data_IF_681729190236
#
_entry.id   IF_681729190236
#
_cell.length_a   1.000
_cell.length_b   1.000
_cell.length_c   1.000
_cell.angle_alpha   90.00
_cell.angle_beta   90.00
_cell.angle_gamma   90.00
#
_symmetry.space_group_name_H-M   'P 1'
#
loop_
_entity.id
_entity.type
_entity.pdbx_description
1 polymer ?
#
# COMPACT_ATOMS: atom_id res chain seq x y z
N UNK A 1 1.67 26.63 2.12
CA UNK A 1 2.46 25.59 2.06
C UNK A 1 3.09 25.30 3.92
N UNK A 2 3.20 23.98 4.35
CA UNK A 2 3.93 23.76 5.57
C UNK A 2 5.34 23.97 5.41
N UNK A 3 6.07 24.40 6.24
CA UNK A 3 6.99 24.48 6.12
C UNK A 3 8.30 24.26 7.45
N UNK A 4 7.27 23.74 8.76
CA UNK A 4 7.55 23.27 9.88
C UNK A 4 6.85 21.91 9.88
N UNK A 5 7.63 20.51 9.78
CA UNK A 5 6.70 19.41 10.34
C UNK A 5 7.55 18.31 11.13
N UNK A 6 6.91 18.09 12.34
CA UNK A 6 7.25 17.30 13.04
C UNK A 6 6.84 15.91 12.62
N UNK A 7 7.66 14.87 12.42
CA UNK A 7 7.48 13.42 11.70
C UNK A 7 7.75 12.54 13.40
N UNK A 8 6.89 11.86 13.34
CA UNK A 8 6.92 10.84 14.75
C UNK A 8 6.72 9.72 13.65
N UNK A 9 8.06 9.07 14.04
CA UNK A 9 7.97 7.35 13.74
C UNK A 9 9.20 7.08 12.58
N UNK A 10 10.04 6.95 13.06
CA UNK A 10 11.58 6.45 12.14
C UNK A 10 11.16 5.30 11.42
N UNK A 11 10.50 4.47 11.06
CA UNK A 11 9.97 3.04 9.92
C UNK A 11 10.02 3.32 8.70
N UNK A 12 10.17 2.54 8.13
CA UNK A 12 10.48 2.67 6.47
C UNK A 12 9.84 3.50 5.60
N UNK A 13 7.99 4.33 6.13
CA UNK A 13 8.06 5.20 5.76
C UNK A 13 8.21 6.66 6.11
N UNK A 14 8.31 6.67 7.53
CA UNK A 14 8.57 7.78 8.36
C UNK A 14 9.98 8.45 7.89
N UNK A 15 10.60 7.21 7.64
CA UNK A 15 12.08 7.46 7.48
C UNK A 15 11.72 8.31 5.81
N UNK A 16 11.55 7.61 4.79
CA UNK A 16 11.52 8.03 3.23
C UNK A 16 10.62 9.65 3.62
N UNK A 17 9.70 9.75 4.59
CA UNK A 17 8.75 10.67 4.60
C UNK A 17 9.85 12.02 4.74
N UNK A 18 10.53 11.63 6.04
CA UNK A 18 11.13 12.53 6.94
C UNK A 18 12.78 13.37 5.61
N UNK A 19 12.86 12.80 5.10
CA UNK A 19 14.28 12.59 4.13
C UNK A 19 13.13 13.65 2.66
N UNK A 20 12.42 13.28 2.48
CA UNK A 20 11.43 13.68 0.93
C UNK A 20 11.47 15.07 2.08
N UNK A 21 10.87 15.50 2.87
CA UNK A 21 10.91 16.78 3.25
C UNK A 21 11.99 17.54 3.28
N UNK A 22 13.00 17.00 4.09
CA UNK A 22 14.30 17.58 4.24
C UNK A 22 15.01 18.13 2.76
N UNK A 23 15.04 16.95 1.84
CA UNK A 23 15.27 17.41 0.17
C UNK A 23 14.39 18.41 -0.43
N UNK A 24 13.08 18.81 0.04
CA UNK A 24 12.34 19.74 -0.35
C UNK A 24 12.58 20.99 0.65
N UNK A 25 13.33 21.55 1.49
CA UNK A 25 13.41 22.43 2.35
C UNK A 25 12.62 23.17 3.36
N UNK A 26 12.07 21.87 3.47
CA UNK A 26 11.15 21.84 5.01
C UNK A 26 11.87 21.33 6.07
N UNK A 27 11.62 22.55 7.39
CA UNK A 27 12.38 21.97 8.48
C UNK A 27 11.24 20.90 9.19
N UNK A 28 12.29 20.03 9.42
CA UNK A 28 11.79 18.22 10.00
C UNK A 28 12.09 18.38 11.78
N UNK A 29 11.24 18.18 12.60
CA UNK A 29 11.61 18.00 14.14
C UNK A 29 12.48 19.09 14.67
N UNK A 30 12.02 20.26 14.05
CA UNK A 30 11.99 21.50 14.73
C UNK A 30 10.86 21.79 16.28
N UNK A 31 11.16 22.79 16.89
CA UNK A 31 10.15 23.44 17.63
C UNK A 31 9.17 24.12 16.86
N UNK A 32 8.14 24.19 17.55
CA UNK A 32 6.46 24.59 16.85
C UNK A 32 6.18 24.73 15.47
N UNK A 33 6.08 23.15 15.06
CA UNK A 33 5.64 22.37 13.85
C UNK A 33 4.20 23.26 13.52
N UNK A 34 4.20 22.98 12.41
CA UNK A 34 2.66 23.70 11.71
C UNK A 34 2.02 22.56 11.63
N UNK A 35 2.63 20.92 11.36
CA UNK A 35 1.97 19.66 11.14
C UNK A 35 2.95 18.70 12.08
N UNK A 36 1.88 17.90 12.97
CA UNK A 36 2.88 16.73 13.45
C UNK A 36 1.82 15.66 12.57
N UNK A 37 3.23 14.97 11.56
CA UNK A 37 2.45 13.67 11.12
C UNK A 37 2.96 12.16 11.67
N UNK A 38 2.19 11.30 11.88
CA UNK A 38 2.07 10.34 12.33
C UNK A 38 2.74 9.08 11.44
N UNK A 39 3.50 8.63 11.40
CA UNK A 39 3.89 7.36 10.91
C UNK A 39 4.30 6.36 11.72
N UNK A 40 3.43 6.12 12.48
CA UNK A 40 3.38 5.06 13.55
C UNK A 40 2.76 3.88 13.45
N UNK A 41 2.86 2.87 13.83
CA UNK A 41 1.85 1.64 13.79
C UNK A 41 0.20 2.22 13.91
N UNK A 42 -0.42 1.49 12.75
CA UNK A 42 -1.77 1.60 12.97
C UNK A 42 -2.50 1.66 14.48
N UNK A 43 -2.32 0.53 15.39
CA UNK A 43 -2.94 0.63 16.58
C UNK A 43 -2.16 1.89 17.58
N UNK A 44 -0.86 2.24 17.48
CA UNK A 44 -0.41 3.08 18.23
C UNK A 44 -1.23 5.04 17.78
N UNK A 45 -1.32 4.79 16.32
CA UNK A 45 -2.22 6.23 15.80
C UNK A 45 -2.90 7.21 16.92
N UNK A 46 -4.07 6.69 17.57
CA UNK A 46 -4.79 7.01 18.88
C UNK A 46 -4.26 7.76 19.87
N UNK A 47 -3.13 6.59 20.61
CA UNK A 47 -2.65 7.08 21.59
C UNK A 47 -1.53 8.20 21.24
N UNK A 48 -0.77 8.11 20.08
CA UNK A 48 -0.04 9.04 19.97
C UNK A 48 -0.15 10.36 19.70
N UNK A 49 -1.63 10.62 18.88
CA UNK A 49 -2.46 11.60 18.81
C UNK A 49 -2.50 12.08 20.27
N UNK A 50 -3.05 11.39 21.01
CA UNK A 50 -3.66 11.95 22.13
C UNK A 50 -2.43 12.65 23.04
N UNK A 51 -1.13 12.26 22.77
CA UNK A 51 0.05 13.32 23.45
C UNK A 51 0.41 14.45 22.57
N UNK A 52 -0.28 14.71 21.42
CA UNK A 52 0.27 15.64 20.46
C UNK A 52 -0.05 17.17 21.31
N UNK A 53 0.16 18.03 21.57
CA UNK A 53 -0.34 19.51 22.03
C UNK A 53 -1.17 20.18 21.13
N UNK A 54 -1.99 20.42 21.32
CA UNK A 54 -3.31 21.61 20.68
C UNK A 54 -2.35 22.73 19.94
N UNK A 55 -3.40 22.77 18.57
CA UNK A 55 -2.26 23.78 17.72
C UNK A 55 -2.12 23.11 16.43
N UNK A 56 -1.18 22.62 16.32
CA UNK A 56 -0.54 22.35 14.66
C UNK A 56 -1.78 21.53 14.38
N UNK A 57 -1.44 20.79 12.42
CA UNK A 57 -2.28 20.17 12.46
C UNK A 57 -1.91 18.71 12.95
N UNK A 58 -2.45 17.97 12.89
CA UNK A 58 -2.18 16.40 13.13
C UNK A 58 -2.76 15.52 11.92
N UNK A 59 -1.87 14.76 11.16
CA UNK A 59 -2.16 14.14 10.45
C UNK A 59 -1.72 12.16 10.50
N UNK A 60 -2.11 11.16 9.84
CA UNK A 60 -1.26 10.23 9.42
C UNK A 60 -0.81 9.65 8.58
N UNK A 61 -0.44 8.73 8.23
CA UNK A 61 -0.05 8.33 6.53
C UNK A 61 -0.74 6.75 6.59
N UNK A 62 -1.56 5.92 7.33
CA UNK A 62 -2.53 4.71 7.61
C UNK A 62 -3.72 4.97 6.47
N UNK A 63 -3.41 3.68 6.17
CA UNK A 63 -4.75 3.56 4.76
C UNK A 63 -6.18 3.06 5.00
N UNK A 64 -5.83 2.44 6.27
CA UNK A 64 -7.34 1.59 6.92
C UNK A 64 -7.70 2.34 8.45
N UNK A 65 -7.13 3.48 8.88
CA UNK A 65 -6.99 3.93 10.26
C UNK A 65 -8.14 5.69 9.95
N UNK A 66 -9.19 5.57 10.50
CA UNK A 66 -9.66 6.17 10.40
C UNK A 66 -9.83 8.11 10.91
N UNK A 67 -9.93 8.74 10.46
CA UNK A 67 -9.81 9.92 10.81
C UNK A 67 -10.19 10.35 12.45
N UNK A 68 -11.18 9.65 12.67
CA UNK A 68 -11.44 9.59 14.34
C UNK A 68 -10.75 9.25 14.91
N UNK A 69 -9.43 8.54 14.68
CA UNK A 69 -8.19 7.62 15.78
C UNK A 69 -6.90 9.35 16.15
N UNK A 70 -7.43 10.53 15.54
CA UNK A 70 -6.77 11.53 15.90
C UNK A 70 -7.91 12.86 16.57
N UNK A 71 -8.56 12.45 17.20
CA UNK A 71 -9.16 13.00 18.30
C UNK A 71 -8.36 13.28 19.29
N UNK A 72 -8.46 14.59 20.30
CA UNK A 72 -9.75 15.62 20.26
C UNK A 72 -9.15 16.74 18.86
N UNK A 73 -7.99 16.27 18.00
CA UNK A 73 -7.39 17.17 17.20
C UNK A 73 -8.75 17.76 16.31
N UNK A 74 -9.15 18.97 16.08
CA UNK A 74 -10.12 19.86 15.36
C UNK A 74 -8.98 19.80 13.70
N UNK A 75 -8.07 20.51 13.91
CA UNK A 75 -7.06 20.40 12.47
C UNK A 75 -6.82 19.22 12.17
N UNK A 76 -7.19 18.29 11.58
CA UNK A 76 -6.87 16.83 11.41
C UNK A 76 -6.89 16.38 9.51
N UNK A 77 -6.13 15.38 9.68
CA UNK A 77 -6.46 14.78 7.77
C UNK A 77 -5.60 13.40 8.01
N UNK A 78 -5.79 12.93 6.53
CA UNK A 78 -4.72 12.04 6.55
C UNK A 78 -4.20 12.10 5.38
N UNK A 79 -2.78 11.35 4.85
CA UNK A 79 -2.86 11.12 3.49
C UNK A 79 -1.35 10.05 3.59
N UNK A 80 -2.01 9.28 2.91
CA UNK A 80 -1.65 7.34 2.90
C UNK A 80 -0.88 7.58 1.44
N UNK A 81 0.55 7.36 1.08
CA UNK A 81 1.05 7.08 0.02
C UNK A 81 0.69 5.65 0.05
N UNK A 82 -0.15 5.42 -1.48
CA UNK A 82 -0.87 4.15 -2.24
C UNK A 82 0.88 3.54 -2.95
N UNK A 83 1.76 3.17 -1.70
CA UNK A 83 2.89 2.45 -1.78
C UNK A 83 3.68 1.27 -1.40
N UNK A 84 4.75 0.72 -1.13
CA UNK A 84 5.14 -0.21 -0.57
C UNK A 84 6.82 0.13 -0.46
N UNK A 85 6.78 0.19 0.32
CA UNK A 85 7.95 0.68 1.58
C UNK A 85 8.91 0.22 1.90
N UNK A 86 10.43 0.04 1.54
CA UNK A 86 11.61 -0.87 1.49
C UNK A 86 12.66 0.03 2.45
N UNK A 87 13.58 -0.41 3.31
CA UNK A 87 14.46 0.04 3.74
C UNK A 87 15.84 0.39 3.54
N UNK A 88 15.64 -0.58 1.90
CA UNK A 88 16.79 -0.74 0.82
C UNK A 88 16.86 0.45 -0.12
N UNK A 89 15.60 0.89 -0.55
CA UNK A 89 15.79 2.55 -1.47
C UNK A 89 15.46 3.88 -0.48
N UNK A 90 15.56 5.08 -0.98
CA UNK A 90 15.45 5.87 -0.23
C UNK A 90 14.21 6.77 -0.64
N UNK A 91 13.67 8.21 -0.40
CA UNK A 91 13.07 8.93 -0.54
C UNK A 91 12.08 8.97 -1.85
N UNK A 92 13.11 8.66 -2.67
CA UNK A 92 12.51 8.79 -4.15
C UNK A 92 11.13 7.48 -4.82
N UNK A 93 10.94 6.71 -3.57
CA UNK A 93 9.75 5.40 -3.30
C UNK A 93 8.24 6.73 -3.47
N UNK A 94 8.35 7.40 -2.95
CA UNK A 94 7.57 8.29 -2.71
C UNK A 94 6.79 9.08 -4.72
N UNK A 95 8.47 9.36 -5.43
CA UNK A 95 8.15 9.68 -6.37
C UNK A 95 7.31 9.28 -7.86
N UNK A 96 5.80 10.27 -8.21
CA UNK A 96 4.71 10.05 -8.77
C UNK A 96 3.81 8.88 -8.31
N UNK A 97 4.00 8.37 -6.53
CA UNK A 97 3.20 6.96 -6.28
C UNK A 97 1.95 8.22 -5.94
N UNK A 98 0.61 7.34 -6.20
CA UNK A 98 -0.46 8.11 -5.63
C UNK A 98 -0.82 8.00 -4.06
N UNK A 99 -1.73 8.87 -3.62
CA UNK A 99 -1.92 9.14 -2.36
C UNK A 99 -3.81 9.34 -2.00
N UNK A 100 -3.55 8.44 -1.03
CA UNK A 100 -5.12 8.99 -0.64
C UNK A 100 -5.34 10.25 0.32
N UNK A 101 -5.80 11.26 0.15
CA UNK A 101 -6.25 12.54 0.98
C UNK A 101 -7.77 12.79 1.67
N UNK A 102 -7.53 12.31 2.74
CA UNK A 102 -8.90 12.14 3.28
C UNK A 102 -8.75 13.48 4.34
N UNK A 103 -10.28 14.03 4.77
CA UNK A 103 -10.30 15.14 5.26
C UNK A 103 -11.48 15.55 5.77
N UNK A 104 -12.09 16.25 6.80
CA UNK A 104 -14.00 16.68 7.07
C UNK A 104 -14.17 18.08 6.61
N UNK A 105 -12.69 18.58 6.55
CA UNK A 105 -12.70 20.24 6.02
C UNK A 105 -12.22 20.61 4.81
N UNK A 106 -12.73 21.60 3.95
CA UNK A 106 -11.79 21.94 2.52
C UNK A 106 -10.67 22.63 3.19
N UNK A 107 -10.05 23.16 4.19
CA UNK A 107 -8.83 23.44 4.48
C UNK A 107 -7.63 22.45 5.10
N UNK A 108 -8.56 21.44 5.94
CA UNK A 108 -7.90 20.15 5.60
C UNK A 108 -7.30 19.32 4.46
N UNK A 109 -8.12 19.06 3.41
CA UNK A 109 -8.25 18.65 2.39
C UNK A 109 -7.28 19.41 1.25
N UNK A 110 -6.96 20.94 1.48
CA UNK A 110 -5.76 21.57 0.90
C UNK A 110 -4.60 21.39 1.59
N UNK A 111 -4.52 21.26 2.80
CA UNK A 111 -3.18 21.08 3.74
C UNK A 111 -2.63 19.44 2.96
N UNK A 112 -3.86 18.53 3.28
CA UNK A 112 -3.31 17.18 2.61
C UNK A 112 -2.87 17.05 1.42
N UNK A 113 -3.60 17.74 0.43
CA UNK A 113 -2.95 18.08 -0.87
C UNK A 113 -1.69 18.69 -0.97
N UNK A 114 -1.50 19.73 -0.25
CA UNK A 114 -0.17 20.52 -0.11
C UNK A 114 0.84 19.46 -0.21
N UNK A 115 0.37 18.88 1.19
CA UNK A 115 1.64 17.69 1.68
C UNK A 115 1.75 16.56 0.67
N UNK A 116 1.35 16.12 0.54
CA UNK A 116 1.32 15.12 -1.01
C UNK A 116 1.81 15.19 -1.95
N UNK A 117 2.16 16.90 -2.69
CA UNK A 117 2.66 17.18 -3.93
C UNK A 117 4.17 17.76 -3.36
N UNK A 118 4.18 18.23 -1.97
CA UNK A 118 5.34 18.56 -1.59
C UNK A 118 5.96 17.38 -1.71
N UNK A 119 5.50 16.01 -1.11
CA UNK A 119 6.88 14.67 -0.91
C UNK A 119 6.68 14.04 -2.27
N UNK A 120 6.30 14.86 -3.08
CA UNK A 120 5.81 14.22 -4.92
C UNK A 120 5.14 13.13 -4.98
N UNK A 121 4.01 13.50 -4.47
CA UNK A 121 2.70 12.14 -4.54
C UNK A 121 1.56 12.62 -5.71
N UNK A 122 0.98 12.07 -6.21
CA UNK A 122 -0.30 12.16 -7.15
C UNK A 122 -1.46 12.16 -6.24
N UNK A 123 -2.38 13.82 -5.44
CA UNK A 123 -3.58 13.28 -4.62
C UNK A 123 -4.55 13.07 -5.01
N UNK A 124 -5.23 12.39 -4.11
CA UNK A 124 -6.12 12.26 -4.96
C UNK A 124 -7.65 11.99 -3.41
N UNK A 125 -8.79 12.65 -3.55
CA UNK A 125 -9.65 12.43 -2.38
C UNK A 125 -10.49 11.09 -2.05
N UNK A 126 -10.40 10.83 -0.56
CA UNK A 126 -10.43 9.27 -0.31
C UNK A 126 -11.70 10.13 0.79
N UNK A 127 -12.73 9.04 0.47
CA UNK A 127 -14.28 9.48 1.76
C UNK A 127 -13.45 8.62 2.74
N UNK A 128 -13.46 9.11 4.45
CA UNK A 128 -13.45 8.32 5.33
C UNK A 128 -14.27 7.16 5.30
N UNK A 129 -15.10 6.80 5.63
CA UNK A 129 -15.88 5.73 5.17
C UNK A 129 -15.41 4.57 4.23
N UNK A 130 -14.48 4.71 3.02
CA UNK A 130 -14.23 4.48 2.34
C UNK A 130 -12.86 3.36 2.46
N UNK A 131 -12.45 4.10 3.40
CA UNK A 131 -10.63 3.48 3.50
C UNK A 131 -10.35 2.18 3.85
N UNK A 132 -11.58 1.73 4.33
CA UNK A 132 -11.69 -0.03 4.63
C UNK A 132 -11.36 -0.65 2.87
N UNK A 133 -11.88 -0.26 2.25
CA UNK A 133 -12.24 -0.89 0.99
C UNK A 133 -11.31 -0.70 0.27
N UNK A 134 -11.04 0.67 -0.01
CA UNK A 134 -9.54 0.86 -0.44
C UNK A 134 -8.45 0.47 -0.01
N UNK A 135 -8.10 0.46 1.28
CA UNK A 135 -7.25 -0.33 1.90
C UNK A 135 -6.75 -1.85 1.37
N UNK A 136 -8.27 -2.58 1.36
CA UNK A 136 -8.94 -4.18 1.47
C UNK A 136 -8.29 -4.22 -0.48
N UNK A 137 -8.30 -3.62 -1.74
CA UNK A 137 -8.21 -3.28 -2.70
C UNK A 137 -6.10 -3.36 -3.38
N UNK A 138 -5.94 -2.51 -2.23
CA UNK A 138 -3.86 -1.96 -1.82
C UNK A 138 -3.35 -3.10 -2.02
N UNK A 139 -4.04 -3.88 -0.63
CA UNK A 139 -3.48 -5.63 0.26
C UNK A 139 -3.73 -6.52 -1.33
N UNK A 140 -4.94 -6.47 -1.88
CA UNK A 140 -4.98 -7.04 -3.32
C UNK A 140 -3.86 -7.03 -4.18
N UNK A 141 -3.16 -5.75 -4.29
CA UNK A 141 -2.52 -4.83 -5.63
C UNK A 141 -0.82 -5.41 -5.09
N UNK A 142 -0.71 -5.84 -3.82
CA UNK A 142 0.10 -5.25 -3.01
C UNK A 142 0.97 -7.14 -2.21
N UNK A 143 -0.13 -7.23 -1.00
CA UNK A 143 0.23 -8.07 -0.47
C UNK A 143 -0.02 -9.68 -1.16
N UNK A 144 -0.85 -9.97 -1.47
CA UNK A 144 -1.67 -10.78 -2.46
C UNK A 144 -0.46 -10.95 -3.57
N UNK A 145 -0.03 -10.14 -4.00
CA UNK A 145 1.09 -10.08 -5.16
C UNK A 145 2.13 -11.11 -4.74
N UNK A 146 2.85 -10.66 -3.35
CA UNK A 146 3.77 -11.05 -2.97
C UNK A 146 3.66 -12.98 -2.86
N UNK A 147 2.49 -13.21 -1.94
CA UNK A 147 1.44 -14.12 -1.73
C UNK A 147 1.77 -15.27 -2.44
N UNK A 148 1.28 -14.37 -4.15
CA UNK A 148 1.33 -15.63 -5.42
C UNK A 148 2.39 -15.83 -6.12
N UNK A 149 3.33 -14.50 -6.04
CA UNK A 149 4.90 -14.99 -6.20
C UNK A 149 5.74 -16.00 -5.68
N UNK A 150 5.63 -16.60 -4.47
CA UNK A 150 5.94 -17.29 -3.19
C UNK A 150 5.05 -18.49 -3.62
N UNK A 151 4.37 -18.62 -3.49
CA UNK A 151 3.58 -19.64 -4.16
C UNK A 151 4.01 -20.40 -5.57
N UNK A 152 3.96 -19.78 -6.78
CA UNK A 152 4.55 -20.19 -7.62
C UNK A 152 5.96 -20.32 -7.92
N UNK A 153 7.03 -19.41 -6.73
CA UNK A 153 8.32 -20.32 -6.79
C UNK A 153 8.56 -21.77 -6.01
N UNK A 154 8.00 -21.93 -5.48
CA UNK A 154 7.16 -23.41 -4.37
C UNK A 154 7.29 -24.26 -5.58
N UNK A 155 6.33 -23.74 -6.91
CA UNK A 155 5.82 -24.91 -7.63
C UNK A 155 7.35 -24.91 -8.66
N UNK A 156 7.83 -24.18 -9.06
CA UNK A 156 9.14 -23.76 -10.12
C UNK A 156 9.99 -25.22 -9.62
N UNK A 157 10.29 -24.66 -8.18
CA UNK A 157 11.61 -25.46 -7.17
C UNK A 157 11.24 -27.19 -6.89
N UNK A 158 9.37 -26.89 -6.95
CA UNK A 158 9.49 -29.01 -6.75
C UNK A 158 9.31 -29.38 -8.79
N UNK A 159 9.42 -28.53 -9.29
CA UNK A 159 9.63 -29.52 -11.04
C UNK A 159 10.66 -28.91 -11.39
N UNK A 160 11.91 -28.28 -10.74
CA UNK A 160 13.17 -28.94 -11.13
C UNK A 160 13.32 -27.09 -11.83
N UNK A 161 13.09 -26.09 -11.96
CA UNK A 161 12.54 -24.93 -12.64
C UNK A 161 13.01 -23.48 -11.88
N UNK A 162 13.80 -22.57 -12.16
CA UNK A 162 14.64 -21.81 -11.32
C UNK A 162 13.63 -20.83 -11.17
N UNK A 163 13.41 -20.32 -10.12
CA UNK A 163 12.10 -19.38 -9.60
C UNK A 163 12.23 -17.86 -10.11
N UNK A 164 13.64 -16.91 -10.82
CA UNK A 164 13.96 -16.70 -11.19
C UNK A 164 13.43 -16.21 -12.40
N UNK A 165 12.71 -17.23 -12.94
CA UNK A 165 12.39 -17.40 -14.76
C UNK A 165 10.63 -16.58 -14.32
N UNK A 166 10.27 -16.33 -13.31
CA UNK A 166 8.39 -15.86 -12.76
C UNK A 166 8.87 -14.58 -13.12
N UNK A 167 9.96 -13.78 -12.67
CA UNK A 167 9.71 -12.38 -12.81
C UNK A 167 9.62 -11.48 -14.11
N UNK A 168 10.18 -12.09 -14.99
CA UNK A 168 10.13 -11.16 -16.26
C UNK A 168 8.55 -11.45 -17.54
N UNK A 169 7.79 -12.94 -16.93
CA UNK A 169 6.40 -13.14 -17.02
C UNK A 169 5.14 -12.58 -16.11
N UNK A 170 5.84 -11.95 -14.78
CA UNK A 170 5.21 -11.21 -13.73
C UNK A 170 5.38 -9.79 -14.71
N UNK A 171 6.51 -9.46 -14.94
CA UNK A 171 6.29 -7.78 -15.36
C UNK A 171 5.32 -7.85 -16.68
N UNK A 172 5.40 -9.35 -17.60
CA UNK A 172 4.85 -8.66 -18.80
C UNK A 172 3.25 -9.03 -18.37
N UNK A 173 2.91 -9.89 -17.57
CA UNK A 173 1.68 -9.67 -17.50
C UNK A 173 0.92 -8.27 -17.01
N UNK A 174 1.75 -7.46 -16.21
CA UNK A 174 1.45 -6.11 -16.34
C UNK A 174 1.40 -5.09 -17.15
N UNK A 175 2.84 -5.69 -18.02
CA UNK A 175 2.45 -4.68 -19.09
C UNK A 175 1.47 -4.79 -20.73
N UNK A 176 1.01 -6.07 -20.26
CA UNK A 176 0.13 -6.31 -21.11
C UNK A 176 -1.33 -6.23 -20.35
N UNK A 177 -1.27 -5.50 -19.46
CA UNK A 177 -2.59 -4.86 -18.68
C UNK A 177 -3.56 -5.54 -18.23
N UNK A 178 -2.71 -6.72 -17.60
CA UNK A 178 -3.33 -7.55 -16.93
C UNK A 178 -4.64 -8.37 -18.28
N UNK A 179 -4.42 -8.71 -19.35
CA UNK A 179 -5.11 -9.21 -20.04
C UNK A 179 -4.80 -11.36 -19.58
N UNK A 180 -5.72 -11.55 -19.40
CA UNK A 180 -6.32 -13.15 -19.03
C UNK A 180 -6.06 -13.96 -20.01
N UNK A 181 -5.26 -14.49 -19.77
CA UNK A 181 -4.25 -15.77 -20.86
C UNK A 181 -4.41 -17.23 -20.02
N UNK A 182 -4.42 -18.32 -20.71
CA UNK A 182 -4.30 -19.77 -20.22
C UNK A 182 -5.01 -20.39 -19.83
N UNK A 183 -5.53 -21.72 -19.28
CA UNK A 183 -6.23 -22.62 -19.63
C UNK A 183 -7.91 -22.01 -18.61
N UNK A 184 -7.62 -21.53 -18.04
CA UNK A 184 -8.91 -21.33 -17.63
C UNK A 184 -9.82 -20.30 -18.29
N UNK A 185 -8.89 -19.35 -18.68
CA UNK A 185 -9.72 -18.32 -19.44
C UNK A 185 -10.22 -19.19 -21.31
N UNK A 186 -9.71 -20.36 -21.24
CA UNK A 186 -10.04 -21.04 -22.82
C UNK A 186 -11.03 -22.30 -22.39
N UNK A 187 -11.43 -22.48 -21.43
CA UNK A 187 -11.62 -23.45 -20.49
C UNK A 187 -11.70 -24.78 -20.39
N UNK A 188 -10.07 -25.09 -20.36
CA UNK A 188 -9.30 -25.75 -20.66
C UNK A 188 -9.29 -26.79 -19.22
N UNK A 189 -10.16 -27.34 -18.84
CA UNK A 189 -10.64 -28.19 -17.36
C UNK A 189 -9.68 -29.14 -17.60
N UNK A 190 -9.10 -30.01 -18.18
CA UNK A 190 -8.32 -31.46 -18.65
C UNK A 190 -6.90 -30.73 -17.90
N UNK A 191 -6.39 -29.31 -18.34
CA UNK A 191 -5.63 -28.95 -17.89
C UNK A 191 -5.34 -28.20 -16.44
N UNK A 192 -6.15 -27.96 -15.96
CA UNK A 192 -6.42 -27.53 -14.63
C UNK A 192 -6.41 -28.44 -13.72
N UNK A 193 -7.19 -29.41 -13.80
CA UNK A 193 -7.21 -30.79 -13.24
C UNK A 193 -5.85 -31.65 -13.07
N UNK A 194 -4.84 -31.53 -14.39
CA UNK A 194 -3.61 -32.07 -14.09
C UNK A 194 -3.15 -31.34 -12.98
N UNK A 195 -2.74 -29.65 -13.29
CA UNK A 195 -1.86 -29.21 -11.98
C UNK A 195 -2.75 -29.53 -11.05
N UNK A 196 -3.58 -29.62 -10.54
CA UNK A 196 -4.38 -29.78 -8.94
C UNK A 196 -3.58 -31.16 -8.84
N UNK A 197 -3.84 -32.17 -9.74
CA UNK A 197 -2.80 -33.46 -9.41
C UNK A 197 -1.57 -33.61 -9.03
N UNK A 198 -0.75 -32.72 -10.06
CA UNK A 198 0.72 -32.40 -9.41
C UNK A 198 1.13 -31.58 -8.27
N UNK A 199 -0.10 -30.55 -8.21
CA UNK A 199 -0.17 -29.93 -7.01
C UNK A 199 -0.28 -30.68 -5.55
N UNK A 200 -1.16 -31.24 -5.78
CA UNK A 200 -1.46 -32.52 -4.72
C UNK A 200 -0.56 -33.20 -4.48
N UNK A 201 0.54 -34.07 -5.81
CA UNK A 201 1.23 -34.82 -5.05
C UNK A 201 2.76 -34.01 -4.61
N UNK A 202 3.29 -32.77 -5.09
CA UNK A 202 4.51 -32.16 -4.57
C UNK A 202 4.09 -31.42 -3.70
N UNK A 203 3.16 -30.41 -3.40
CA UNK A 203 2.66 -29.09 -2.86
C UNK A 203 1.17 -29.10 -2.28
N UNK A 204 1.27 -30.27 -1.57
CA UNK A 204 -0.42 -30.50 -1.13
C UNK A 204 -1.19 -29.16 -0.43
N UNK A 205 -0.25 -28.40 0.91
CA UNK A 205 -0.34 -27.30 1.20
C UNK A 205 -0.88 -26.02 0.06
N UNK A 206 -0.99 -25.97 -1.16
CA UNK A 206 -1.33 -25.30 -2.31
C UNK A 206 -2.51 -25.63 -3.42
N UNK A 207 -2.57 -26.91 -3.10
CA UNK A 207 -4.47 -26.86 -3.49
C UNK A 207 -5.40 -26.51 -3.54
N UNK A 208 -5.84 -26.53 -1.93
CA UNK A 208 -6.33 -25.10 -2.04
C UNK A 208 -6.70 -23.54 -2.23
N UNK A 209 -5.58 -23.44 -2.14
CA UNK A 209 -5.19 -21.63 -2.80
C UNK A 209 -5.10 -21.81 -4.37
N UNK A 210 -4.79 -22.90 -5.12
CA UNK A 210 -4.94 -23.04 -6.91
C UNK A 210 -6.47 -23.31 -6.89
N UNK A 211 -7.20 -24.15 -6.44
CA UNK A 211 -8.92 -24.11 -6.55
C UNK A 211 -9.30 -22.80 -6.43
N UNK A 212 -9.41 -22.14 -5.20
CA UNK A 212 -9.81 -20.46 -4.89
C UNK A 212 -9.46 -20.24 -6.04
N UNK A 213 -8.24 -19.82 -6.33
CA UNK A 213 -8.34 -18.45 -7.38
C UNK A 213 -8.57 -19.21 -8.98
N UNK A 214 -8.53 -20.01 -9.19
CA UNK A 214 -9.31 -20.67 -10.30
C UNK A 214 -10.48 -20.56 -10.74
N UNK A 215 -11.28 -20.59 -9.36
CA UNK A 215 -12.51 -20.41 -9.50
C UNK A 215 -13.41 -18.51 -9.21
N UNK A 216 -11.82 -17.99 -8.79
CA UNK A 216 -12.36 -16.57 -9.01
C UNK A 216 -11.73 -15.99 -10.04
N UNK A 217 -10.81 -16.61 -10.62
CA UNK A 217 -10.41 -16.69 -12.39
C UNK A 217 -11.66 -16.54 -13.17
N UNK A 218 -12.55 -17.52 -13.27
CA UNK A 218 -13.35 -17.92 -13.71
C UNK A 218 -14.54 -16.91 -13.67
N UNK A 219 -14.68 -16.57 -12.48
CA UNK A 219 -15.91 -15.46 -12.08
C UNK A 219 -15.66 -14.35 -12.57
N UNK A 220 -14.24 -13.93 -12.51
CA UNK A 220 -13.43 -12.38 -13.42
C UNK A 220 -13.41 -12.33 -14.88
N UNK A 221 -13.07 -13.41 -15.16
CA UNK A 221 -13.48 -13.80 -17.10
C UNK A 221 -14.99 -13.91 -17.75
N UNK A 222 -16.02 -13.50 -17.24
CA UNK A 222 -17.23 -13.02 -17.29
C UNK A 222 -17.52 -12.23 -17.06
#
# INVERSE_FOLDING_TARGET
MLNRIHVIGSGRVGSAVAARLRERGVAVDGDDPELVLLCVPDSAIAEVAASVSPGPWVAHVSGATPLGALKPHARRFSVHPLQTFTRARGPEQLDGAWAAVTAETEAARDAGRSLAETLGLRPFDLADSARTLYHAGAVFASNYVVTLQRAASLLFESAGAPPEALEPLMRRTIENGFELTGPIARGDWDTVAAHRSAIQEHRAELDHLYETLAGATLALAT
#
